data_IF_052404748208
#
_entry.id   IF_052404748208
#
_cell.length_a   1.000
_cell.length_b   1.000
_cell.length_c   1.000
_cell.angle_alpha   90.00
_cell.angle_beta   90.00
_cell.angle_gamma   90.00
#
_symmetry.space_group_name_H-M   'P 1'
#
loop_
_entity.id
_entity.type
_entity.pdbx_description
1 polymer ?
#
# COMPACT_ATOMS: atom_id res chain seq x y z
N UNK A 1 -11.46 -8.82 9.91
CA UNK A 1 -10.53 -8.11 11.03
C UNK A 1 -9.75 -6.93 10.01
N UNK A 2 -9.96 -5.78 10.53
CA UNK A 2 -8.93 -4.90 9.96
C UNK A 2 -8.03 -4.88 9.71
N UNK A 3 -7.23 -5.02 8.27
CA UNK A 3 -5.92 -4.84 8.06
C UNK A 3 -5.46 -3.80 8.16
N UNK A 4 -4.33 -3.90 9.24
CA UNK A 4 -3.27 -2.68 9.85
C UNK A 4 -3.30 -1.77 8.87
N UNK A 5 -2.76 -2.15 7.17
CA UNK A 5 -2.86 -1.05 6.07
C UNK A 5 -3.96 -0.39 5.86
N UNK A 6 -5.43 -1.47 6.05
CA UNK A 6 -6.41 -0.86 6.15
C UNK A 6 -6.77 0.83 6.92
N UNK A 7 -6.45 0.49 7.98
CA UNK A 7 -6.58 1.26 9.37
C UNK A 7 -5.87 2.56 8.72
N UNK A 8 -4.70 2.54 8.93
CA UNK A 8 -3.44 3.30 8.29
C UNK A 8 -3.87 4.32 7.06
N UNK A 9 -4.66 3.35 5.91
CA UNK A 9 -5.04 4.02 4.29
C UNK A 9 -5.69 4.80 4.88
N UNK A 10 -6.72 4.58 5.52
CA UNK A 10 -8.22 5.79 6.49
C UNK A 10 -8.07 6.77 6.82
N UNK A 11 -6.96 7.04 8.21
CA UNK A 11 -6.54 7.77 8.70
C UNK A 11 -5.61 8.65 7.55
N UNK A 12 -5.00 8.76 7.06
CA UNK A 12 -4.19 9.01 5.87
C UNK A 12 -5.50 10.19 4.82
N UNK A 13 -5.87 9.52 4.25
CA UNK A 13 -7.25 9.85 3.41
C UNK A 13 -8.92 10.60 4.07
N UNK A 14 -8.78 9.84 4.59
CA UNK A 14 -10.39 11.01 5.28
C UNK A 14 -11.10 10.26 4.99
N UNK A 15 -12.69 9.84 5.80
CA UNK A 15 -13.64 9.67 5.52
C UNK A 15 -14.60 10.09 4.03
N UNK A 16 -14.23 10.55 2.84
CA UNK A 16 -14.44 10.75 1.87
C UNK A 16 -13.66 9.59 0.69
N UNK A 17 -14.51 9.03 0.13
CA UNK A 17 -13.84 8.03 -1.45
C UNK A 17 -12.94 6.82 -0.42
N UNK A 18 -13.09 6.49 0.92
CA UNK A 18 -12.37 5.47 1.22
C UNK A 18 -11.97 3.77 0.89
N UNK A 19 -13.36 3.73 0.44
CA UNK A 19 -13.62 2.40 -0.21
C UNK A 19 -12.98 2.21 -1.96
N UNK A 20 -13.32 3.43 -2.24
CA UNK A 20 -12.39 3.44 -3.99
C UNK A 20 -11.30 3.05 -3.88
N UNK A 21 -10.51 3.68 -3.19
CA UNK A 21 -8.83 3.71 -3.31
C UNK A 21 -8.11 2.10 -2.30
N UNK A 22 -9.42 1.79 -1.22
CA UNK A 22 -9.14 0.72 -0.74
C UNK A 22 -9.23 -0.56 -2.00
N UNK A 23 -10.23 -0.19 -2.73
CA UNK A 23 -10.62 -0.95 -3.85
C UNK A 23 -9.61 -1.46 -4.52
N UNK A 24 -8.73 -0.01 -5.63
CA UNK A 24 -7.88 0.24 -6.19
C UNK A 24 -6.80 -0.50 -5.90
N UNK A 25 -6.41 -0.61 -4.53
CA UNK A 25 -5.51 -1.24 -3.76
C UNK A 25 -5.34 -2.75 -3.82
N UNK A 26 -6.52 -3.21 -3.57
CA UNK A 26 -6.69 -4.47 -2.99
C UNK A 26 -6.69 -5.26 -4.63
N UNK A 27 -7.25 -4.67 -5.93
CA UNK A 27 -6.99 -5.23 -6.83
C UNK A 27 -5.59 -4.89 -7.28
N UNK A 28 -4.68 -4.12 -6.99
CA UNK A 28 -3.33 -4.30 -7.46
C UNK A 28 -2.54 -5.61 -7.00
N UNK A 29 -2.76 -5.39 -5.36
CA UNK A 29 -2.55 -6.50 -4.49
C UNK A 29 -2.92 -8.24 -5.38
N UNK A 30 -4.44 -8.19 -5.62
CA UNK A 30 -4.57 -9.47 -6.63
C UNK A 30 -3.96 -9.41 -7.44
N UNK A 31 -3.94 -8.87 -8.32
CA UNK A 31 -3.34 -8.73 -9.58
C UNK A 31 -1.88 -8.81 -9.63
N UNK A 32 -1.38 -8.72 -8.35
CA UNK A 32 0.23 -8.77 -8.04
C UNK A 32 0.81 -10.57 -7.77
N UNK A 33 -0.66 -11.41 -7.18
CA UNK A 33 -0.50 -12.86 -6.85
C UNK A 33 -0.41 -13.36 -7.92
N UNK A 34 -0.76 -13.28 -9.21
CA UNK A 34 -1.23 -13.58 -10.15
C UNK A 34 0.54 -13.25 -10.96
N UNK A 35 0.49 -12.35 -11.27
CA UNK A 35 1.57 -11.88 -12.02
C UNK A 35 3.14 -12.18 -11.76
N UNK A 36 3.22 -12.09 -10.35
CA UNK A 36 4.23 -12.78 -9.73
C UNK A 36 4.78 -14.44 -9.99
N UNK A 37 4.67 -15.36 -9.68
CA UNK A 37 4.22 -16.58 -9.96
C UNK A 37 4.72 -16.78 -11.58
N UNK A 38 3.98 -16.15 -12.36
CA UNK A 38 3.65 -16.39 -13.74
C UNK A 38 5.08 -15.85 -14.07
N UNK A 39 5.87 -14.94 -13.59
CA UNK A 39 6.89 -14.19 -14.04
C UNK A 39 8.16 -15.19 -13.27
N UNK A 40 8.21 -15.43 -12.40
CA UNK A 40 9.03 -16.55 -11.42
C UNK A 40 9.39 -17.81 -12.60
N UNK A 41 7.94 -18.89 -12.72
CA UNK A 41 7.98 -19.82 -14.03
C UNK A 41 8.54 -19.61 -15.27
N UNK A 42 8.60 -18.89 -15.70
CA UNK A 42 9.18 -18.34 -16.69
C UNK A 42 10.43 -18.30 -16.58
N UNK A 43 11.08 -17.28 -15.79
CA UNK A 43 12.56 -17.16 -15.16
C UNK A 43 13.40 -18.34 -14.46
N UNK A 44 12.33 -19.28 -13.84
CA UNK A 44 13.03 -20.40 -13.59
C UNK A 44 13.15 -22.01 -14.53
N UNK A 45 12.71 -21.86 -15.63
CA UNK A 45 12.84 -22.43 -16.50
C UNK A 45 14.04 -22.05 -17.16
N UNK A 46 14.21 -20.75 -17.59
CA UNK A 46 15.52 -20.63 -18.47
C UNK A 46 16.78 -20.75 -17.66
N UNK A 47 16.83 -19.87 -16.15
CA UNK A 47 18.37 -19.93 -15.32
C UNK A 47 18.34 -20.87 -14.01
N UNK A 48 17.10 -21.54 -13.97
CA UNK A 48 17.17 -21.85 -12.57
C UNK A 48 16.66 -21.02 -11.37
N UNK A 49 17.02 -21.77 -10.26
CA UNK A 49 16.47 -21.53 -9.02
C UNK A 49 16.87 -19.70 -8.49
N UNK A 50 18.51 -19.60 -8.80
CA UNK A 50 18.92 -18.86 -7.86
C UNK A 50 18.09 -17.11 -8.62
N UNK A 51 17.67 -17.10 -9.91
CA UNK A 51 17.51 -16.11 -10.47
C UNK A 51 15.91 -15.30 -10.02
N UNK A 52 15.49 -16.09 -9.81
CA UNK A 52 13.60 -15.79 -9.25
C UNK A 52 13.61 -15.08 -7.62
N UNK A 53 14.76 -15.84 -7.25
CA UNK A 53 15.41 -15.39 -5.70
C UNK A 53 15.54 -14.16 -5.58
N UNK A 54 16.60 -13.93 -6.07
CA UNK A 54 17.23 -12.76 -6.62
C UNK A 54 16.22 -11.63 -7.13
N UNK A 55 15.53 -11.82 -7.70
CA UNK A 55 14.71 -11.00 -8.65
C UNK A 55 13.76 -10.47 -7.34
N UNK A 56 13.36 -11.65 -6.34
CA UNK A 56 12.01 -11.30 -4.98
C UNK A 56 12.72 -10.47 -4.66
N UNK A 57 14.00 -10.59 -3.76
CA UNK A 57 15.06 -9.58 -2.70
C UNK A 57 15.07 -8.46 -3.65
N UNK A 58 15.45 -7.99 -4.53
CA UNK A 58 15.40 -6.42 -5.71
C UNK A 58 14.37 -6.19 -5.12
N UNK A 59 13.38 -6.56 -5.60
CA UNK A 59 11.91 -6.22 -5.63
C UNK A 59 11.45 -5.91 -4.13
N UNK A 60 12.21 -6.76 -2.94
CA UNK A 60 12.03 -5.85 -1.54
C UNK A 60 12.41 -4.78 -1.25
N UNK A 61 14.37 -4.99 -1.82
CA UNK A 61 14.97 -3.57 -1.47
C UNK A 61 14.08 -2.64 -1.81
N UNK A 62 13.67 -2.91 -3.40
CA UNK A 62 13.25 -1.38 -4.07
C UNK A 62 11.78 -1.15 -3.29
N UNK A 63 11.37 -1.70 -2.68
CA UNK A 63 9.67 -1.27 -1.93
C UNK A 63 10.10 -0.86 -0.44
N UNK A 64 11.45 -1.17 -0.02
CA UNK A 64 11.60 -0.37 1.64
C UNK A 64 12.40 0.56 0.40
N UNK A 65 12.84 0.96 0.03
CA UNK A 65 13.44 2.10 -0.88
C UNK A 65 12.14 3.39 -1.30
N UNK A 66 11.38 3.01 -1.27
CA UNK A 66 10.28 3.73 -2.58
C UNK A 66 9.29 4.01 -0.86
N UNK A 67 9.28 2.89 0.24
CA UNK A 67 8.73 3.59 1.46
C UNK A 67 9.47 4.37 2.39
N UNK A 68 11.05 4.64 2.15
CA UNK A 68 11.66 5.35 2.95
C UNK A 68 11.52 6.95 1.96
N UNK A 69 11.51 7.09 0.48
CA UNK A 69 11.55 7.87 0.12
C UNK A 69 10.09 8.83 0.65
N UNK A 70 8.96 8.07 -0.05
CA UNK A 70 7.52 8.57 0.34
C UNK A 70 7.22 9.16 1.83
N UNK A 71 8.32 7.99 2.85
CA UNK A 71 7.89 8.42 4.06
C UNK A 71 7.66 9.70 4.26
N UNK A 72 8.31 10.94 4.02
CA UNK A 72 7.46 12.62 4.44
C UNK A 72 6.62 13.09 4.10
N UNK A 73 6.20 12.20 2.86
CA UNK A 73 4.58 12.07 1.96
C UNK A 73 3.23 11.40 2.81
N UNK A 74 3.73 10.67 3.31
CA UNK A 74 3.20 9.50 4.29
C UNK A 74 2.74 9.57 5.80
N UNK A 75 3.71 10.50 6.03
CA UNK A 75 3.36 11.16 7.88
C UNK A 75 1.95 12.25 6.87
N UNK A 76 0.66 11.72 7.57
CA UNK A 76 -0.56 12.02 7.67
C UNK A 76 -0.17 13.62 7.82
N UNK A 77 -0.71 14.15 6.53
CA UNK A 77 -1.13 16.03 6.73
C UNK A 77 -1.95 15.99 7.59
N UNK A 78 -1.51 16.88 9.10
CA UNK A 78 -1.92 17.12 9.60
C UNK A 78 -3.89 17.87 9.90
N UNK A 79 -4.64 16.91 9.43
CA UNK A 79 -5.51 17.10 9.33
C UNK A 79 -6.21 17.48 10.76
N UNK A 80 -6.33 19.42 11.18
CA UNK A 80 -6.99 19.21 12.20
C UNK A 80 -8.12 19.29 11.55
N UNK A 81 -8.71 18.84 12.84
CA UNK A 81 -10.42 18.03 12.85
C UNK A 81 -11.00 19.57 13.26
N UNK A 82 -11.05 20.11 11.89
CA UNK A 82 -11.74 21.35 12.05
C UNK A 82 -13.36 21.16 12.28
N UNK A 83 -13.66 20.13 12.75
CA UNK A 83 -15.23 19.49 12.52
C UNK A 83 -16.01 19.22 14.07
N UNK A 84 -15.05 19.14 15.09
CA UNK A 84 -15.56 19.36 16.21
C UNK A 84 -16.05 20.47 17.04
N UNK A 85 -15.18 21.39 16.46
CA UNK A 85 -15.28 22.71 16.77
C UNK A 85 -16.88 23.64 16.71
N UNK A 86 -17.43 22.62 15.20
CA UNK A 86 -18.57 23.10 14.89
C UNK A 86 -20.13 22.31 15.89
N UNK A 87 -19.40 21.73 16.02
CA UNK A 87 -21.00 20.85 17.00
C UNK A 87 -20.89 20.96 18.32
N UNK A 88 -19.93 21.59 19.15
CA UNK A 88 -20.00 22.15 20.35
C UNK A 88 -20.26 23.96 20.36
N UNK A 89 -20.66 24.74 19.43
CA UNK A 89 -21.42 26.27 19.16
C UNK A 89 -22.61 25.85 18.71
N UNK A 90 -23.30 24.76 19.15
CA UNK A 90 -24.45 24.84 19.05
C UNK A 90 -25.70 24.44 20.20
N UNK A 91 -24.70 24.11 21.07
CA UNK A 91 -25.28 24.13 22.59
C UNK A 91 -25.31 25.01 22.84
#
# INVERSE_FOLDING_TARGET
>A
MASQTGTLYSEVLGPRHQGFMQGVNALFGSLSRCVSPLISAIVFEQYGYLWPVAGQLVLLIVGMILLGLFRKRLVPLKLILKSEVQTAKRV
#
